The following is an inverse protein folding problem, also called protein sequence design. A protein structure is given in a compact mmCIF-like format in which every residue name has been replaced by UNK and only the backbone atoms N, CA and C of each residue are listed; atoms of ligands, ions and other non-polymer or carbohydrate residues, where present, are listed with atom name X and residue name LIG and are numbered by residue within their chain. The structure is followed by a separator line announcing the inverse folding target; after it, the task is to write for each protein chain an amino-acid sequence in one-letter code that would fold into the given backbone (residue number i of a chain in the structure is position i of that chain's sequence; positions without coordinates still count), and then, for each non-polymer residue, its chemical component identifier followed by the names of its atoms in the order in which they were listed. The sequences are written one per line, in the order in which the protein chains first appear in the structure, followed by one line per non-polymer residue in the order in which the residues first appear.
data_IF_445231353327
#
_entry.id   IF_445231353327
#
_cell.length_a   1.000
_cell.length_b   1.000
_cell.length_c   1.000
_cell.angle_alpha   90.00
_cell.angle_beta   90.00
_cell.angle_gamma   90.00
#
_symmetry.space_group_name_H-M   'P 1'
#
loop_
_entity.id
_entity.type
_entity.pdbx_description
1 polymer ?
#
# COMPACT_ATOMS: atom_id res chain seq x y z
N UNK A 1 25.03 -31.91 -8.65
CA UNK A 1 26.04 -30.74 -9.33
C UNK A 1 25.04 -30.21 -8.73
N UNK A 2 25.78 -29.14 -7.10
CA UNK A 2 25.13 -28.27 -6.27
C UNK A 2 25.63 -26.54 -7.29
N UNK A 3 24.04 -26.73 -7.59
CA UNK A 3 24.06 -25.75 -8.44
C UNK A 3 24.40 -23.94 -7.85
N UNK A 4 25.81 -23.68 -7.66
CA UNK A 4 26.05 -22.65 -7.41
C UNK A 4 25.17 -21.11 -7.38
N UNK A 5 24.66 -21.16 -6.16
CA UNK A 5 24.09 -20.42 -5.53
C UNK A 5 24.50 -18.36 -6.28
N UNK A 6 23.46 -18.10 -6.77
CA UNK A 6 23.82 -16.81 -7.76
C UNK A 6 23.99 -15.56 -6.39
N UNK A 7 25.00 -14.75 -6.88
CA UNK A 7 25.43 -13.69 -5.91
C UNK A 7 26.31 -12.85 -6.33
N UNK A 8 26.06 -11.11 -5.15
CA UNK A 8 26.73 -10.65 -5.40
C UNK A 8 27.61 -10.15 -4.13
N UNK A 9 28.92 -9.91 -4.80
CA UNK A 9 29.96 -9.57 -3.52
C UNK A 9 29.86 -8.26 -2.91
N UNK A 10 29.72 -7.01 -3.58
CA UNK A 10 29.57 -5.72 -2.92
C UNK A 10 28.24 -5.24 -2.29
N UNK A 11 28.37 -4.50 -1.63
CA UNK A 11 27.58 -4.15 -0.71
C UNK A 11 26.22 -3.20 -1.31
N UNK A 12 25.32 -3.49 -1.36
CA UNK A 12 23.31 -3.03 -2.02
C UNK A 12 23.21 -1.67 -1.52
N UNK A 13 23.63 -1.36 -0.48
CA UNK A 13 22.49 -0.30 0.48
C UNK A 13 22.26 0.68 -0.69
N UNK A 14 23.42 1.19 -1.23
CA UNK A 14 24.06 2.54 -2.10
C UNK A 14 23.00 2.07 -3.55
N UNK A 15 22.81 1.01 -4.04
CA UNK A 15 22.29 0.62 -5.17
C UNK A 15 20.69 0.48 -4.69
N UNK A 16 20.37 0.03 -3.53
CA UNK A 16 18.81 0.56 -3.42
C UNK A 16 18.30 1.65 -3.28
N UNK A 17 19.00 2.68 -2.90
CA UNK A 17 18.90 4.04 -2.84
C UNK A 17 18.89 4.54 -4.22
N UNK A 18 19.82 4.24 -4.69
CA UNK A 18 19.67 4.88 -6.22
C UNK A 18 18.43 3.98 -7.29
N UNK A 19 18.40 3.02 -6.80
CA UNK A 19 17.62 2.22 -8.15
C UNK A 19 16.27 1.96 -7.98
N UNK A 20 15.83 2.38 -6.64
CA UNK A 20 14.44 2.39 -6.25
C UNK A 20 13.63 0.96 -6.88
N UNK A 21 12.79 0.72 -7.55
CA UNK A 21 11.83 -0.08 -8.03
C UNK A 21 12.83 -1.07 -8.92
N UNK A 22 14.11 -0.71 -9.50
CA UNK A 22 14.64 -1.39 -10.56
C UNK A 22 16.14 -2.28 -9.69
N UNK A 23 15.65 -1.61 -8.05
CA UNK A 23 16.79 -2.52 -7.65
C UNK A 23 16.94 -4.33 -7.72
N UNK A 24 15.81 -5.00 -7.64
CA UNK A 24 15.70 -6.21 -7.42
C UNK A 24 16.04 -6.72 -8.61
N UNK A 25 15.77 -6.16 -9.98
CA UNK A 25 16.40 -6.76 -11.23
C UNK A 25 17.88 -6.20 -11.51
N UNK A 26 18.33 -5.24 -11.24
CA UNK A 26 19.75 -4.89 -11.43
C UNK A 26 20.15 -5.70 -10.15
N UNK A 27 20.16 -5.99 -9.16
CA UNK A 27 21.10 -7.29 -8.34
C UNK A 27 20.99 -8.66 -9.35
N UNK A 28 19.65 -8.98 -9.87
CA UNK A 28 19.61 -10.40 -10.66
C UNK A 28 20.82 -10.09 -11.69
N UNK A 29 20.87 -8.92 -12.55
CA UNK A 29 21.66 -8.84 -13.43
C UNK A 29 23.36 -9.30 -13.48
N UNK A 30 23.78 -8.02 -12.00
CA UNK A 30 25.24 -8.06 -11.37
C UNK A 30 25.32 -9.74 -10.78
N UNK A 31 24.13 -10.41 -10.49
CA UNK A 31 24.71 -11.87 -10.19
C UNK A 31 24.74 -12.83 -11.45
N UNK A 32 24.71 -12.44 -12.60
CA UNK A 32 24.72 -13.40 -13.77
C UNK A 32 23.39 -14.00 -14.07
N UNK A 33 21.98 -14.14 -13.34
CA UNK A 33 20.71 -13.94 -13.81
C UNK A 33 20.58 -13.05 -14.40
N UNK A 34 19.11 -13.87 -15.46
CA UNK A 34 17.77 -13.18 -15.53
C UNK A 34 17.38 -12.16 -15.12
N UNK A 35 16.76 -10.67 -14.99
CA UNK A 35 15.71 -9.68 -14.59
C UNK A 35 14.98 -10.63 -13.74
N UNK A 36 14.49 -11.41 -14.87
CA UNK A 36 13.28 -11.95 -14.46
C UNK A 36 13.22 -13.37 -13.76
N UNK A 37 14.45 -14.00 -13.43
CA UNK A 37 14.31 -15.20 -13.12
C UNK A 37 13.73 -15.45 -11.30
N UNK A 38 13.11 -16.03 -11.29
CA UNK A 38 12.96 -16.91 -9.88
C UNK A 38 14.14 -16.95 -9.07
N UNK A 39 15.42 -17.12 -9.57
CA UNK A 39 16.45 -17.70 -8.71
C UNK A 39 16.75 -16.91 -7.37
N UNK A 40 17.10 -17.19 -6.48
CA UNK A 40 17.06 -16.50 -4.86
C UNK A 40 18.55 -15.88 -5.32
N UNK A 41 18.96 -14.79 -5.37
CA UNK A 41 20.25 -14.04 -5.19
C UNK A 41 21.30 -13.41 -3.60
N UNK A 42 21.63 -14.55 -3.34
CA UNK A 42 22.85 -13.62 -2.25
C UNK A 42 23.61 -12.68 -2.06
N UNK A 43 23.09 -11.52 -1.44
CA UNK A 43 24.18 -10.27 -1.42
C UNK A 43 23.94 -9.11 0.11
N UNK A 44 25.36 -9.21 0.14
CA UNK A 44 25.43 -8.17 1.81
C UNK A 44 24.41 -6.65 1.04
N UNK A 45 23.49 -6.29 2.14
CA UNK A 45 22.45 -5.89 2.12
C UNK A 45 22.43 -4.97 3.67
N UNK A 46 22.60 -3.05 3.66
CA UNK A 46 23.13 -2.48 4.75
C UNK A 46 23.63 -3.36 5.88
N UNK A 47 25.03 -4.19 5.53
CA UNK A 47 25.70 -4.68 6.53
C UNK A 47 25.53 -6.26 6.63
N UNK A 48 24.62 -6.86 6.66
CA UNK A 48 23.65 -7.55 6.88
C UNK A 48 23.60 -8.71 5.66
N UNK A 49 24.17 -10.17 5.42
CA UNK A 49 24.10 -11.42 4.30
C UNK A 49 22.31 -11.30 4.44
N UNK A 50 21.97 -11.05 3.02
CA UNK A 50 20.61 -10.68 2.53
C UNK A 50 20.21 -11.90 1.24
N UNK A 51 19.13 -12.58 1.04
CA UNK A 51 18.50 -13.16 0.49
C UNK A 51 17.59 -12.25 -0.34
N UNK A 52 17.48 -11.95 -2.19
CA UNK A 52 16.74 -11.59 -2.85
C UNK A 52 15.85 -13.08 -3.12
N UNK A 53 14.26 -12.86 -3.04
CA UNK A 53 13.53 -13.79 -3.37
C UNK A 53 12.27 -13.28 -3.91
N UNK A 54 11.58 -13.84 -5.11
CA UNK A 54 10.32 -13.51 -5.23
C UNK A 54 9.80 -15.01 -6.23
N UNK A 55 8.37 -14.56 -6.29
CA UNK A 55 7.88 -15.91 -6.80
C UNK A 55 6.87 -16.11 -5.57
N UNK A 56 6.62 -17.35 -6.06
CA UNK A 56 5.39 -18.01 -5.10
C UNK A 56 6.27 -18.79 -4.11
N UNK A 57 7.17 -19.44 -3.97
CA UNK A 57 8.00 -20.04 -3.18
C UNK A 57 8.79 -18.88 -2.25
N UNK A 58 9.11 -17.97 -2.74
CA UNK A 58 9.55 -16.85 -2.24
C UNK A 58 8.58 -15.79 -1.27
N UNK A 59 7.42 -15.73 -1.80
CA UNK A 59 6.42 -15.61 -0.88
C UNK A 59 6.06 -16.30 0.02
N UNK A 60 5.82 -17.82 -0.14
CA UNK A 60 5.59 -18.83 0.83
C UNK A 60 6.57 -18.94 2.40
N UNK A 61 8.10 -18.78 1.69
CA UNK A 61 8.80 -18.42 2.64
C UNK A 61 8.96 -17.04 3.84
N UNK A 62 8.55 -16.13 3.19
CA UNK A 62 8.49 -14.88 3.60
C UNK A 62 7.42 -15.24 4.44
N UNK A 63 6.32 -15.13 4.32
CA UNK A 63 5.41 -15.37 5.46
C UNK A 63 5.03 -16.43 6.10
N UNK A 64 5.99 -17.59 5.83
CA UNK A 64 5.98 -18.47 7.27
C UNK A 64 6.78 -17.86 8.41
N UNK A 65 5.41 -17.86 9.13
CA UNK A 65 6.01 -17.34 10.59
C UNK A 65 6.26 -18.06 11.63
N UNK A 66 6.67 -19.38 11.31
CA UNK A 66 7.22 -20.50 11.90
C UNK A 66 8.97 -19.97 11.95
N UNK A 67 8.98 -19.80 10.42
CA UNK A 67 10.48 -19.37 9.95
C UNK A 67 11.08 -17.78 10.05
N UNK A 68 10.26 -17.11 9.86
CA UNK A 68 10.51 -15.53 9.54
C UNK A 68 10.04 -14.87 10.64
N UNK A 69 10.79 -13.72 10.99
CA UNK A 69 10.24 -12.92 12.03
C UNK A 69 10.09 -11.08 10.80
N UNK A 70 9.38 -10.29 11.63
CA UNK A 70 9.67 -8.90 10.97
C UNK A 70 10.48 -7.90 12.37
N UNK A 71 10.70 -8.31 13.14
CA UNK A 71 11.61 -7.68 14.12
C UNK A 71 12.76 -7.85 13.83
N UNK A 72 13.16 -6.25 13.88
CA UNK A 72 14.62 -5.97 13.42
C UNK A 72 15.10 -5.95 12.24
N UNK A 73 13.73 -6.86 11.29
CA UNK A 73 14.04 -6.97 9.72
C UNK A 73 14.33 -5.51 9.37
N UNK A 74 13.58 -4.50 9.00
CA UNK A 74 13.88 -3.01 9.21
C UNK A 74 14.31 -2.07 9.75
N UNK A 75 15.09 -1.39 9.27
CA UNK A 75 16.19 -0.39 9.90
C UNK A 75 14.88 0.94 9.93
N UNK A 76 14.66 1.35 11.42
CA UNK A 76 13.93 2.37 12.15
C UNK A 76 14.34 3.26 11.25
N UNK A 77 14.76 4.35 10.96
CA UNK A 77 15.56 5.30 9.82
C UNK A 77 14.36 5.29 8.63
N UNK A 78 13.83 3.66 8.33
CA UNK A 78 12.87 3.68 7.07
C UNK A 78 11.78 3.31 7.72
N UNK A 79 11.42 2.32 8.85
CA UNK A 79 10.05 1.68 9.74
C UNK A 79 9.54 3.24 9.82
N UNK A 80 10.35 3.71 10.81
CA UNK A 80 9.36 4.73 11.92
C UNK A 80 8.87 6.25 11.11
N UNK A 81 9.30 6.86 10.29
CA UNK A 81 8.45 7.75 9.22
C UNK A 81 7.23 6.75 8.48
N UNK A 82 7.39 5.58 7.75
CA UNK A 82 6.17 5.15 7.10
C UNK A 82 4.95 4.38 8.45
N UNK A 83 5.37 3.75 8.51
CA UNK A 83 4.33 2.92 9.77
C UNK A 83 4.29 3.50 11.60
N UNK A 84 5.41 4.33 12.13
CA UNK A 84 5.57 4.05 13.49
C UNK A 84 6.10 3.70 14.44
N UNK A 85 6.84 4.15 15.14
CA UNK A 85 7.54 2.98 15.98
C UNK A 85 6.89 2.42 17.08
N UNK A 86 7.05 1.02 17.00
CA UNK A 86 5.79 0.36 17.92
C UNK A 86 4.66 -0.05 17.20
N UNK A 87 4.44 0.03 15.97
CA UNK A 87 3.19 -0.24 14.76
C UNK A 87 2.99 -1.73 14.62
N UNK A 88 2.07 -2.15 14.63
CA UNK A 88 1.95 -4.23 14.15
C UNK A 88 3.26 -4.12 13.29
N UNK A 89 3.62 -3.48 12.74
CA UNK A 89 4.54 -3.83 11.35
C UNK A 89 5.60 -4.42 11.73
N UNK A 90 6.29 -4.49 12.78
CA UNK A 90 7.29 -4.85 13.26
C UNK A 90 7.48 -5.36 14.92
N UNK A 91 5.98 -5.72 14.80
CA UNK A 91 5.28 -6.99 16.20
C UNK A 91 5.55 -8.64 15.02
N UNK A 92 6.14 -9.67 16.51
CA UNK A 92 5.98 -11.35 15.92
C UNK A 92 5.43 -11.56 16.70
N UNK A 93 5.35 -12.78 17.14
CA UNK A 93 4.25 -13.75 17.47
C UNK A 93 3.05 -13.63 18.38
N UNK A 94 2.40 -13.69 18.88
CA UNK A 94 1.33 -12.77 19.91
C UNK A 94 0.93 -11.37 19.96
N UNK A 95 1.85 -10.60 20.32
CA UNK A 95 1.73 -9.48 20.67
C UNK A 95 1.75 -9.26 18.79
N UNK A 96 1.67 -9.55 18.09
CA UNK A 96 1.28 -9.23 16.09
C UNK A 96 0.54 -9.71 16.11
N UNK A 97 -0.19 -11.22 16.91
CA UNK A 97 -1.39 -11.63 16.45
C UNK A 97 -2.17 -11.32 17.14
N UNK A 98 -2.24 -10.65 18.45
CA UNK A 98 -3.42 -9.56 18.87
C UNK A 98 -3.48 -8.28 18.48
N UNK A 99 -2.82 -7.45 18.29
CA UNK A 99 -2.65 -6.49 17.58
C UNK A 99 -3.53 -6.53 16.38
N UNK A 100 -2.68 -7.39 15.33
CA UNK A 100 -3.43 -7.67 14.28
C UNK A 100 -5.01 -8.16 13.77
N UNK A 101 -5.34 -8.55 14.89
CA UNK A 101 -6.90 -9.37 15.18
C UNK A 101 -7.43 -7.67 15.17
N UNK A 102 -7.22 -6.95 16.25
CA UNK A 102 -7.59 -5.95 16.37
C UNK A 102 -8.14 -4.84 15.10
N UNK A 103 -7.00 -4.56 14.55
CA UNK A 103 -6.92 -3.82 13.45
C UNK A 103 -7.96 -4.47 12.11
N UNK A 104 -7.77 -5.86 12.20
CA UNK A 104 -8.63 -6.55 11.22
C UNK A 104 -10.37 -6.26 11.45
N UNK A 105 -10.38 -6.74 12.81
CA UNK A 105 -11.82 -6.71 12.89
C UNK A 105 -12.68 -5.17 12.51
N UNK A 106 -11.71 -4.21 12.60
CA UNK A 106 -11.61 -2.79 11.95
C UNK A 106 -11.89 -2.77 10.43
N UNK A 107 -11.49 -2.96 9.65
CA UNK A 107 -10.43 -2.68 8.53
C UNK A 107 -10.55 -4.08 7.32
N UNK A 108 -11.25 -4.99 7.68
CA UNK A 108 -11.15 -6.41 6.86
C UNK A 108 -12.46 -7.02 6.63
N UNK A 109 -13.70 -6.68 7.95
CA UNK A 109 -14.89 -7.21 7.92
C UNK A 109 -15.39 -6.56 6.70
N UNK A 110 -16.26 -7.04 5.74
CA UNK A 110 -17.33 -6.92 4.62
C UNK A 110 -18.07 -5.62 5.46
N UNK A 111 -18.40 -5.82 7.23
CA UNK A 111 -19.65 -4.60 7.23
C UNK A 111 -18.90 -3.57 7.45
N UNK A 112 -17.80 -3.95 7.91
CA UNK A 112 -16.97 -2.31 7.68
C UNK A 112 -16.30 -1.64 6.67
N UNK A 113 -16.29 -2.51 5.71
CA UNK A 113 -15.80 -2.02 4.53
C UNK A 113 -17.05 -1.28 3.81
N UNK A 114 -18.46 -2.12 4.07
CA UNK A 114 -19.73 -1.77 3.45
C UNK A 114 -20.06 -0.26 4.47
N UNK A 115 -19.34 0.54 5.74
CA UNK A 115 -19.45 1.51 6.07
C UNK A 115 -18.82 2.47 5.43
N UNK A 116 -17.52 2.06 5.30
CA UNK A 116 -16.79 2.78 3.95
C UNK A 116 -17.37 3.25 2.91
N UNK A 117 -18.15 2.41 2.16
CA UNK A 117 -18.38 2.55 0.73
C UNK A 117 -19.22 3.56 0.57
N UNK A 118 -19.87 4.09 1.08
CA UNK A 118 -21.01 5.50 0.39
C UNK A 118 -20.21 6.69 0.87
N UNK A 119 -19.10 6.58 2.25
CA UNK A 119 -18.49 7.91 2.44
C UNK A 119 -17.77 8.36 1.01
N UNK A 120 -16.79 7.13 1.00
CA UNK A 120 -15.65 7.28 -0.63
C UNK A 120 -16.43 7.69 -1.99
N UNK A 121 -17.69 7.16 -2.20
CA UNK A 121 -18.49 7.49 -2.91
C UNK A 121 -19.07 8.75 -3.47
N UNK A 122 -19.21 9.39 -1.79
CA UNK A 122 -20.20 10.58 -1.85
C UNK A 122 -18.53 11.87 -2.19
N UNK A 123 -17.23 11.86 -1.54
CA UNK A 123 -16.12 12.31 -1.61
C UNK A 123 -16.00 12.42 -3.03
N UNK A 124 -16.08 11.35 -3.94
CA UNK A 124 -15.45 11.20 -5.82
C UNK A 124 -16.70 11.84 -6.46
N UNK A 125 -18.22 11.70 -6.01
CA UNK A 125 -18.81 12.50 -6.92
C UNK A 125 -18.78 13.93 -6.81
N UNK A 126 -18.83 14.09 -5.30
CA UNK A 126 -18.13 15.83 -5.57
C UNK A 126 -16.78 16.13 -6.20
N UNK A 127 -16.22 15.02 -5.91
CA UNK A 127 -14.59 15.73 -7.09
C UNK A 127 -15.01 15.57 -8.08
N UNK A 128 -15.65 14.85 -8.93
CA UNK A 128 -15.70 14.76 -10.29
C UNK A 128 -16.25 16.17 -10.90
N UNK A 129 -17.46 16.60 -10.17
CA UNK A 129 -18.15 17.86 -10.19
C UNK A 129 -17.49 19.06 -10.31
N UNK A 130 -16.12 19.04 -9.29
CA UNK A 130 -15.34 20.45 -9.07
C UNK A 130 -13.89 20.44 -9.61
N UNK A 131 -13.49 19.52 -10.20
CA UNK A 131 -12.28 19.41 -10.75
C UNK A 131 -12.09 20.80 -11.68
N UNK A 132 -10.94 21.72 -11.35
CA UNK A 132 -10.26 22.80 -12.44
C UNK A 132 -9.10 22.39 -13.03
N UNK A 133 -8.93 23.74 -14.00
CA UNK A 133 -7.86 23.31 -14.49
C UNK A 133 -6.63 23.70 -13.80
N UNK A 134 -5.53 23.26 -13.76
CA UNK A 134 -4.95 22.82 -12.63
C UNK A 134 -5.05 21.53 -11.80
N UNK A 135 -5.68 21.17 -11.49
CA UNK A 135 -6.00 20.28 -10.41
C UNK A 135 -5.55 19.16 -11.16
N UNK A 136 -5.02 18.40 -10.11
CA UNK A 136 -4.66 16.65 -10.54
C UNK A 136 -5.39 15.80 -9.99
N UNK A 137 -5.30 14.41 -10.04
CA UNK A 137 -5.75 13.28 -9.35
C UNK A 137 -5.04 12.99 -8.36
N UNK A 138 -4.08 12.82 -8.33
CA UNK A 138 -3.30 12.62 -6.93
C UNK A 138 -3.43 13.16 -5.64
N UNK A 139 -2.95 14.58 -5.58
CA UNK A 139 -3.73 15.85 -4.89
C UNK A 139 -4.98 15.12 -4.53
N UNK A 140 -6.33 15.43 -5.41
CA UNK A 140 -7.14 15.25 -5.03
C UNK A 140 -8.03 14.27 -4.27
N UNK A 141 -7.60 13.35 -4.76
CA UNK A 141 -7.62 11.76 -4.32
C UNK A 141 -7.17 11.55 -3.37
N UNK A 142 -6.24 11.90 -2.90
CA UNK A 142 -5.06 12.11 -1.43
C UNK A 142 -5.97 12.66 -0.27
N UNK A 143 -7.06 14.02 -0.58
CA UNK A 143 -7.83 14.54 -0.09
C UNK A 143 -9.42 13.88 0.26
N UNK A 144 -10.07 13.54 -1.05
CA UNK A 144 -11.29 12.51 -0.82
C UNK A 144 -10.94 11.34 -0.04
N UNK A 145 -9.91 10.74 -0.27
CA UNK A 145 -9.32 9.32 0.54
C UNK A 145 -9.20 9.76 2.02
N UNK A 146 -8.82 10.93 2.49
CA UNK A 146 -8.66 11.35 3.60
C UNK A 146 -9.84 11.44 4.53
N UNK A 147 -10.38 12.34 4.03
CA UNK A 147 -11.96 12.64 4.46
C UNK A 147 -12.74 11.66 4.74
N UNK A 148 -13.03 10.37 3.98
CA UNK A 148 -13.88 9.66 3.79
C UNK A 148 -13.40 8.87 4.79
N UNK A 149 -12.11 8.47 4.83
CA UNK A 149 -11.57 7.63 6.02
C UNK A 149 -11.61 7.96 7.63
N UNK A 150 -11.34 9.60 7.55
CA UNK A 150 -11.48 9.98 8.57
C UNK A 150 -13.12 10.06 9.32
N UNK A 151 -13.78 10.84 8.24
CA UNK A 151 -15.38 9.81 8.87
C UNK A 151 -15.51 8.42 8.84
N UNK A 152 -15.36 7.74 8.11
CA UNK A 152 -15.19 6.07 8.39
C UNK A 152 -14.73 5.67 10.12
N UNK A 153 -13.63 6.38 10.17
CA UNK A 153 -13.18 6.33 11.33
C UNK A 153 -13.84 6.82 12.85
N UNK A 154 -14.86 7.59 12.18
CA UNK A 154 -15.75 8.10 13.47
C UNK A 154 -14.63 9.85 14.09
N UNK A 155 -13.82 10.41 13.43
CA UNK A 155 -12.99 10.95 13.83
C UNK A 155 -14.12 12.36 13.91
N UNK A 156 -13.82 13.52 14.88
CA UNK A 156 -14.92 14.07 14.87
C UNK A 156 -13.90 15.54 14.74
N UNK A 157 -13.22 15.55 13.51
CA UNK A 157 -12.61 16.45 12.94
C UNK A 157 -14.18 17.75 11.35
N UNK A 158 -13.51 18.99 11.64
CA UNK A 158 -14.02 19.24 10.61
C UNK A 158 -13.27 19.28 9.13
N UNK A 159 -14.10 19.85 8.17
CA UNK A 159 -13.61 19.58 6.46
C UNK A 159 -12.34 19.98 6.58
N UNK A 160 -12.00 21.34 7.17
CA UNK A 160 -10.58 22.17 7.30
C UNK A 160 -9.77 21.26 7.87
N UNK A 161 -9.93 20.94 8.69
CA UNK A 161 -9.01 19.80 9.79
C UNK A 161 -8.72 18.70 8.83
N UNK A 162 -9.77 17.81 8.31
CA UNK A 162 -9.52 16.84 7.79
C UNK A 162 -8.44 16.92 6.76
N UNK A 163 -8.66 18.33 5.91
CA UNK A 163 -7.96 18.11 4.41
C UNK A 163 -6.36 18.83 4.75
N UNK A 164 -6.65 19.54 6.20
CA UNK A 164 -4.53 19.46 6.85
C UNK A 164 -4.42 18.17 6.93
N UNK A 165 -4.76 17.37 7.71
CA UNK A 165 -4.30 15.80 7.92
C UNK A 165 -3.92 15.06 6.77
N UNK A 166 -5.30 15.10 6.19
CA UNK A 166 -4.88 13.99 4.93
C UNK A 166 -3.48 14.51 4.27
N UNK A 167 -3.64 16.10 3.58
CA UNK A 167 -2.52 16.83 2.97
C UNK A 167 -1.15 16.84 3.66
N UNK A 168 -1.37 16.56 5.20
CA UNK A 168 0.58 15.88 6.22
C UNK A 168 0.59 14.63 5.44
N UNK A 169 -0.10 13.66 5.44
CA UNK A 169 -0.05 12.66 5.48
C UNK A 169 0.07 12.20 3.86
N UNK A 170 -0.71 12.44 2.82
CA UNK A 170 0.24 12.60 1.77
C UNK A 170 1.52 13.29 1.22
N UNK A 171 1.85 14.37 1.90
CA UNK A 171 3.34 15.18 2.04
C UNK A 171 4.18 14.00 2.56
N UNK A 172 3.97 13.23 3.77
CA UNK A 172 4.86 12.43 4.47
C UNK A 172 5.38 11.17 3.51
N UNK A 173 4.72 10.75 2.77
CA UNK A 173 4.76 9.96 1.98
C UNK A 173 5.66 10.00 0.40
N UNK A 174 5.20 11.91 -0.08
CA UNK A 174 5.86 12.37 -0.69
C UNK A 174 7.64 12.39 -0.76
N UNK A 175 7.91 13.34 0.76
CA UNK A 175 9.02 13.13 1.29
C UNK A 175 9.52 12.06 1.84
N UNK A 176 9.02 11.20 2.12
CA UNK A 176 9.82 9.77 2.15
C UNK A 176 10.85 9.05 1.58
N UNK A 177 11.72 8.58 1.73
CA UNK A 177 12.73 7.85 0.80
C UNK A 177 13.55 8.87 0.28
N UNK A 178 13.56 10.23 0.24
CA UNK A 178 14.73 11.36 -0.90
C UNK A 178 15.51 11.64 0.87
N UNK A 179 17.02 11.72 0.56
CA UNK A 179 17.50 12.54 1.64
C UNK A 179 17.29 13.80 1.65
N UNK A 180 17.29 14.41 0.75
CA UNK A 180 17.28 16.22 0.60
C UNK A 180 15.56 16.00 1.77
N UNK A 181 14.98 15.02 1.75
CA UNK A 181 13.60 15.51 2.12
C UNK A 181 12.86 14.57 3.75
N UNK A 182 14.09 13.86 3.49
CA UNK A 182 13.90 13.07 4.96
C UNK A 182 13.39 13.22 6.67
N UNK A 183 14.08 14.88 6.43
CA UNK A 183 14.08 15.50 7.71
C UNK A 183 12.13 16.00 7.83
N UNK A 184 11.61 16.26 6.44
CA UNK A 184 10.41 16.64 6.32
C UNK A 184 9.38 15.74 6.48
N UNK A 185 9.71 14.29 6.27
CA UNK A 185 8.86 13.39 6.77
C UNK A 185 9.06 12.96 8.08
N UNK A 186 9.66 13.22 8.52
CA UNK A 186 10.04 12.72 10.44
C UNK A 186 9.06 14.02 10.92
N UNK A 187 9.27 15.26 10.59
CA UNK A 187 8.45 16.56 11.26
C UNK A 187 7.35 16.30 10.74
N UNK A 188 6.58 15.51 9.61
CA UNK A 188 5.14 15.43 9.60
C UNK A 188 4.73 14.24 10.66
N UNK A 189 5.73 13.40 10.41
CA UNK A 189 5.46 12.02 11.45
C UNK A 189 5.32 12.30 12.80
N UNK A 190 6.22 13.10 13.23
CA UNK A 190 6.56 13.28 14.96
C UNK A 190 5.29 14.40 15.41
N UNK A 191 4.30 14.99 13.85
CA UNK A 191 2.85 15.98 14.18
C UNK A 191 2.04 15.11 14.11
N UNK A 192 1.96 14.07 13.43
CA UNK A 192 0.67 12.59 13.16
C UNK A 192 0.60 12.53 14.57
N UNK A 193 1.52 11.85 15.34
CA UNK A 193 2.25 10.88 16.21
C UNK A 193 1.23 11.90 17.40
N UNK A 194 1.92 13.09 17.56
CA UNK A 194 1.11 14.00 18.74
C UNK A 194 -0.04 14.52 18.45
N UNK A 195 -0.73 14.24 17.44
CA UNK A 195 -2.13 15.03 17.09
C UNK A 195 -2.96 13.48 17.31
N UNK A 196 -2.72 12.37 16.66
CA UNK A 196 -3.30 11.15 17.01
C UNK A 196 -3.19 10.76 18.76
N UNK A 197 -2.07 10.87 19.31
CA UNK A 197 -1.95 10.47 20.45
C UNK A 197 -3.01 11.49 21.43
N UNK A 198 -3.23 12.67 20.57
CA UNK A 198 -3.94 13.50 21.67
C UNK A 198 -5.35 13.09 21.73
N UNK A 199 -5.61 12.82 20.45
CA UNK A 199 -7.08 12.56 20.50
C UNK A 199 -7.35 11.20 21.13
N UNK A 200 -6.30 10.36 21.26
CA UNK A 200 -6.67 9.13 21.71
C UNK A 200 -7.00 9.26 23.30
N UNK A 201 -5.95 10.02 23.62
CA UNK A 201 -6.23 10.76 25.32
C UNK A 201 -7.31 11.49 25.65
N UNK A 202 -7.40 12.61 24.66
CA UNK A 202 -9.30 13.28 24.63
C UNK A 202 -10.48 12.44 24.68
N UNK A 203 -10.35 11.04 23.79
CA UNK A 203 -11.51 9.87 24.26
C UNK A 203 -11.37 9.05 25.23
N UNK A 204 -10.23 9.10 26.11
CA UNK A 204 -10.00 8.13 27.07
C UNK A 204 -10.39 9.27 28.69
N UNK A 205 -10.33 10.27 28.47
CA UNK A 205 -10.57 11.22 29.13
C UNK A 205 -12.10 11.59 28.85
N UNK A 206 -12.83 11.16 28.11
CA UNK A 206 -14.62 11.77 27.77
C UNK A 206 -14.41 12.95 27.27
N UNK A 207 -13.04 13.43 27.11
CA UNK A 207 -13.54 15.21 26.62
C UNK A 207 -13.57 15.13 25.19
N UNK A 208 -13.47 14.08 24.30
CA UNK A 208 -14.10 14.38 22.79
C UNK A 208 -15.19 12.58 23.38
N UNK A 209 -16.17 12.82 22.53
CA UNK A 209 -17.03 11.55 21.99
C UNK A 209 -16.48 11.16 21.12
N UNK A 210 -16.49 9.76 21.45
CA UNK A 210 -16.03 8.59 19.95
C UNK A 210 -17.84 8.15 19.65
N UNK A 211 -18.03 8.19 18.48
CA UNK A 211 -19.19 6.93 18.26
C UNK A 211 -18.63 5.58 18.57
N UNK A 212 -20.07 5.08 19.36
CA UNK A 212 -20.00 3.89 19.69
C UNK A 212 -19.91 3.13 18.25
N UNK A 213 -19.05 2.21 18.69
CA UNK A 213 -18.79 1.19 17.76
C UNK A 213 -17.57 1.56 16.49
N UNK A 214 -17.22 2.94 16.70
CA UNK A 214 -16.08 3.70 15.78
C UNK A 214 -14.62 2.81 15.81
N UNK A 215 -14.35 3.29 14.50
CA UNK A 215 -12.53 2.53 14.74
C UNK A 215 -12.03 3.83 15.62
N UNK A 216 -12.63 4.84 15.75
CA UNK A 216 -11.71 5.94 16.94
C UNK A 216 -11.77 4.92 18.49
N UNK A 217 -12.95 4.85 18.55
CA UNK A 217 -13.29 4.21 20.12
C UNK A 217 -12.78 2.67 20.03
N UNK A 218 -12.77 1.51 19.44
CA UNK A 218 -11.89 0.51 19.39
C UNK A 218 -10.56 1.19 19.43
N UNK A 219 -9.57 1.77 19.21
CA UNK A 219 -8.47 2.53 18.52
C UNK A 219 -7.93 3.03 20.39
N UNK A 220 -9.28 3.37 21.22
CA UNK A 220 -8.93 4.39 21.96
C UNK A 220 -8.88 3.08 23.57
N UNK A 221 -9.63 2.00 23.15
CA UNK A 221 -9.76 0.51 24.19
C UNK A 221 -8.66 -0.06 23.30
N UNK A 222 -7.91 -0.19 22.71
CA UNK A 222 -6.84 -1.12 22.00
C UNK A 222 -5.81 -1.73 23.32
N UNK A 223 -5.77 -3.21 23.12
CA UNK A 223 -4.94 -3.79 23.72
C UNK A 223 -3.89 -4.40 23.52
N UNK A 224 -2.62 -4.50 24.38
CA UNK A 224 -1.92 -5.81 23.61
C UNK A 224 -1.85 -7.01 24.35
N UNK A 225 -1.21 -8.12 24.51
CA UNK A 225 -1.24 -9.54 24.43
C UNK A 225 -1.35 -9.50 26.03
N UNK A 226 -1.31 -9.15 27.08
CA UNK A 226 -1.44 -9.14 27.96
C UNK A 226 -3.35 -8.85 28.35
N UNK A 227 -3.66 -7.97 27.72
CA UNK A 227 -4.94 -7.20 28.03
C UNK A 227 -4.71 -6.18 28.61
N UNK A 228 -3.76 -5.28 28.65
CA UNK A 228 -3.70 -3.80 29.32
C UNK A 228 -3.75 -3.23 27.64
N UNK A 229 -4.34 -1.91 28.19
CA UNK A 229 -4.30 -1.01 27.31
C UNK A 229 -3.20 -0.44 27.22
N UNK A 230 -2.63 -0.35 25.79
CA UNK A 230 -1.46 0.24 24.96
C UNK A 230 -1.85 1.68 25.32
N UNK A 231 0.12 2.46 25.16
CA UNK A 231 -0.28 3.83 25.55
C UNK A 231 -1.08 4.48 24.36
N UNK A 232 -1.61 5.64 24.71
CA UNK A 232 -1.74 6.92 23.86
C UNK A 232 -1.27 6.76 22.17
N UNK A 233 0.25 7.28 22.27
CA UNK A 233 0.51 7.14 21.14
C UNK A 233 1.03 6.19 20.39
N UNK A 234 1.29 4.96 20.65
CA UNK A 234 0.73 3.70 20.47
C UNK A 234 -0.49 3.19 19.47
N UNK A 235 -1.56 3.54 20.44
CA UNK A 235 -3.42 3.60 19.60
C UNK A 235 -3.27 4.57 18.73
N UNK A 236 -2.91 5.69 19.05
CA UNK A 236 -2.65 6.76 17.58
C UNK A 236 -2.00 6.43 16.56
N UNK A 237 -0.68 5.91 16.60
CA UNK A 237 0.01 5.31 15.43
C UNK A 237 -0.85 4.23 14.93
N UNK A 238 -1.70 3.33 15.27
CA UNK A 238 -2.38 2.16 14.82
C UNK A 238 -3.53 2.61 14.49
N UNK A 239 -4.38 3.97 15.13
CA UNK A 239 -5.41 4.50 14.20
C UNK A 239 -4.97 5.59 12.58
N UNK A 240 -3.93 5.77 13.22
CA UNK A 240 -3.31 6.57 11.84
C UNK A 240 -2.71 5.06 10.34
N UNK A 241 -2.28 4.60 10.86
CA UNK A 241 -2.26 3.30 9.93
C UNK A 241 -3.45 2.06 9.38
N UNK A 242 -5.01 2.76 10.38
CA UNK A 242 -6.05 2.38 9.81
C UNK A 242 -6.53 3.50 8.67
N UNK A 243 -6.28 4.95 9.06
CA UNK A 243 -6.71 6.09 8.12
C UNK A 243 -5.62 6.18 6.87
N UNK A 244 -4.33 6.22 7.31
CA UNK A 244 -3.18 6.46 6.57
C UNK A 244 -3.26 6.07 5.10
N UNK A 245 -3.14 4.69 5.17
CA UNK A 245 -2.78 3.84 3.69
C UNK A 245 -3.77 4.21 3.02
N UNK A 246 -5.15 4.53 3.33
CA UNK A 246 -6.02 5.15 2.11
C UNK A 246 -5.75 6.27 1.41
N UNK A 247 -4.99 7.58 2.22
CA UNK A 247 -4.07 8.42 1.76
C UNK A 247 -3.33 7.97 0.48
N UNK A 248 -2.64 7.03 0.85
CA UNK A 248 -1.60 6.13 -0.19
C UNK A 248 -2.02 6.10 -1.62
N UNK A 249 -3.24 5.36 -1.45
CA UNK A 249 -3.90 4.99 -2.49
C UNK A 249 -3.66 6.25 -3.95
N UNK A 250 -4.08 7.16 -3.38
CA UNK A 250 -4.13 8.15 -4.67
C UNK A 250 -2.98 7.99 -5.59
N UNK A 251 -1.98 7.25 -4.90
CA UNK A 251 -0.82 7.24 -6.15
C UNK A 251 -1.13 5.95 -6.88
N UNK A 252 -2.09 4.93 -6.38
CA UNK A 252 -2.55 4.23 -7.82
C UNK A 252 -3.77 4.75 -8.48
N UNK A 253 -4.56 5.56 -7.90
CA UNK A 253 -5.44 6.75 -8.19
C UNK A 253 -5.06 7.09 -9.60
N UNK A 254 -3.50 7.67 -9.16
CA UNK A 254 -2.98 8.54 -10.56
C UNK A 254 -2.42 7.33 -11.42
N UNK A 255 -1.77 6.57 -10.97
CA UNK A 255 -1.51 5.62 -12.10
C UNK A 255 -3.03 4.99 -12.67
N UNK A 256 -4.28 5.01 -12.12
CA UNK A 256 -5.18 4.49 -13.01
C UNK A 256 -5.83 5.51 -13.75
N UNK A 257 -5.09 6.69 -13.93
CA UNK A 257 -5.13 7.89 -14.79
C UNK A 257 -4.58 7.60 -15.91
N UNK A 258 -3.44 7.33 -15.69
CA UNK A 258 -1.81 6.83 -16.41
C UNK A 258 -2.76 5.99 -17.49
N UNK A 259 -2.99 4.70 -16.91
CA UNK A 259 -3.57 3.60 -18.09
C UNK A 259 -4.68 4.07 -18.32
N UNK A 260 -5.74 4.78 -18.07
CA UNK A 260 -7.00 5.50 -18.36
C UNK A 260 -6.53 5.66 -19.67
N UNK A 261 -5.41 6.48 -20.00
CA UNK A 261 -5.05 7.89 -20.96
C UNK A 261 -4.51 6.57 -22.35
N UNK A 262 -3.71 5.68 -21.29
CA UNK A 262 -3.15 4.63 -22.47
C UNK A 262 -3.97 3.42 -23.08
N UNK A 263 -5.58 2.95 -22.00
CA UNK A 263 -6.50 2.39 -22.80
C UNK A 263 -7.45 2.53 -22.88
N UNK A 264 -7.86 3.59 -23.78
CA UNK A 264 -9.12 4.44 -23.87
C UNK A 264 -10.50 3.74 -23.57
N UNK A 265 -10.27 2.34 -23.95
CA UNK A 265 -11.12 1.36 -24.56
C UNK A 265 -11.93 1.24 -23.05
N UNK A 266 -11.36 1.07 -22.36
CA UNK A 266 -11.58 0.61 -20.68
C UNK A 266 -12.25 1.73 -20.29
N UNK A 267 -12.46 3.44 -20.81
CA UNK A 267 -13.32 4.13 -20.49
C UNK A 267 -14.71 4.07 -21.05
N UNK A 268 -15.18 3.43 -21.84
CA UNK A 268 -16.08 3.33 -22.71
C UNK A 268 -16.89 2.39 -21.91
N UNK A 269 -16.09 1.19 -21.74
CA UNK A 269 -16.33 -0.29 -21.18
C UNK A 269 -16.75 0.16 -19.35
N UNK A 270 -16.08 0.84 -18.45
CA UNK A 270 -16.16 1.04 -17.42
C UNK A 270 -17.67 2.08 -17.47
N UNK A 271 -17.96 2.96 -17.69
CA UNK A 271 -19.14 3.90 -18.12
C UNK A 271 -20.08 3.49 -18.70
N UNK A 272 -19.84 2.41 -19.71
CA UNK A 272 -21.57 1.59 -19.66
C UNK A 272 -21.36 0.35 -18.99
N UNK A 273 -20.54 0.02 -18.22
CA UNK A 273 -21.21 -1.03 -17.27
C UNK A 273 -21.36 0.22 -15.63
N UNK A 274 -21.04 1.32 -15.52
CA UNK A 274 -21.79 1.78 -14.14
C UNK A 274 -22.93 2.23 -14.68
N UNK A 275 -23.19 2.78 -15.30
CA UNK A 275 -24.56 3.21 -16.41
C UNK A 275 -25.57 1.86 -16.12
N UNK A 276 -25.07 0.95 -16.56
CA UNK A 276 -26.41 -0.07 -16.27
C UNK A 276 -26.95 -0.58 -14.82
N UNK A 277 -25.90 0.30 -14.10
CA UNK A 277 -26.19 -0.28 -12.74
C UNK A 277 -26.51 1.17 -11.85
N UNK A 278 -26.95 2.08 -12.59
CA UNK A 278 -27.53 3.07 -12.25
C UNK A 278 -26.90 4.21 -12.28
N UNK A 279 -25.34 4.54 -12.70
CA UNK A 279 -24.75 5.16 -12.61
C UNK A 279 -23.90 5.11 -11.13
N UNK A 280 -23.91 4.06 -10.52
CA UNK A 280 -22.78 4.26 -9.08
C UNK A 280 -21.74 4.45 -9.83
N UNK A 281 -20.58 4.95 -8.35
CA UNK A 281 -19.54 4.61 -8.49
C UNK A 281 -18.59 3.17 -7.80
N UNK A 282 -20.05 2.27 -7.48
CA UNK A 282 -19.33 1.22 -6.16
C UNK A 282 -19.12 0.10 -6.92
N UNK A 283 -18.50 -0.93 -6.64
CA UNK A 283 -18.67 -2.43 -7.24
C UNK A 283 -19.00 -2.58 -8.54
N UNK A 284 -18.72 -1.59 -9.58
CA UNK A 284 -18.46 -1.84 -11.14
C UNK A 284 -17.08 -2.88 -11.47
N UNK A 285 -17.73 -4.48 -12.09
CA UNK A 285 -16.80 -5.35 -12.03
C UNK A 285 -15.83 -5.30 -12.86
N UNK A 286 -15.81 -3.81 -13.81
CA UNK A 286 -14.72 -4.07 -14.78
C UNK A 286 -13.71 -2.31 -14.23
N UNK A 287 -14.24 -1.81 -12.99
CA UNK A 287 -13.14 -1.03 -12.08
C UNK A 287 -12.77 -1.84 -11.78
N UNK A 288 -13.35 -2.20 -10.94
CA UNK A 288 -12.82 -3.38 -9.46
C UNK A 288 -11.32 -4.03 -10.91
N UNK A 289 -11.84 -5.12 -11.55
CA UNK A 289 -10.78 -5.13 -12.53
C UNK A 289 -9.58 -4.32 -13.12
N UNK A 290 -9.95 -3.27 -13.31
CA UNK A 290 -8.77 -2.47 -13.74
C UNK A 290 -8.33 -2.32 -12.51
N UNK A 291 -9.05 -1.55 -11.28
CA UNK A 291 -7.97 -1.73 -10.15
C UNK A 291 -6.92 -2.29 -9.37
N UNK A 292 -7.49 -3.98 -9.79
CA UNK A 292 -6.60 -4.88 -9.69
C UNK A 292 -5.42 -4.73 -10.49
N UNK A 293 -5.70 -4.65 -11.79
CA UNK A 293 -4.65 -4.75 -12.40
C UNK A 293 -3.90 -3.55 -12.35
N UNK A 294 -4.17 -2.34 -12.25
CA UNK A 294 -3.06 -0.90 -11.85
C UNK A 294 -2.65 -1.31 -10.85
N UNK A 295 -2.69 -2.31 -9.32
CA UNK A 295 -2.17 -2.60 -8.16
C UNK A 295 -0.66 -3.71 -8.73
N UNK A 296 -1.49 -4.56 -9.40
CA UNK A 296 -0.56 -5.58 -9.98
C UNK A 296 0.81 -5.25 -11.00
N UNK A 297 0.71 -4.22 -11.46
CA UNK A 297 1.65 -3.64 -12.85
C UNK A 297 2.50 -2.48 -11.94
N UNK A 298 1.82 -1.32 -11.55
CA UNK A 298 2.27 -0.24 -11.15
C UNK A 298 3.21 -0.36 -9.59
N UNK A 299 3.64 0.36 -9.87
CA UNK A 299 4.91 0.52 -8.47
C UNK A 299 4.54 0.95 -7.47
N UNK A 300 4.48 0.59 -5.74
CA UNK A 300 3.62 0.90 -5.02
C UNK A 300 4.84 0.34 -4.15
N UNK A 301 5.13 -0.96 -3.19
CA UNK A 301 6.41 -0.69 -2.14
C UNK A 301 7.26 -1.75 -3.21
N UNK A 302 8.76 -1.60 -3.21
CA UNK A 302 9.65 -2.67 -4.10
C UNK A 302 10.00 -3.72 -3.54
N UNK A 303 9.80 -3.56 -2.29
CA UNK A 303 10.28 -4.83 -1.65
C UNK A 303 10.58 -5.17 0.15
N UNK A 304 10.18 -5.97 0.19
CA UNK A 304 10.07 -5.95 2.07
C UNK A 304 10.99 -6.78 2.44
N UNK A 305 11.30 -6.49 4.12
CA UNK A 305 12.30 -7.24 4.96
C UNK A 305 12.07 -8.14 5.56
N UNK A 306 12.50 -9.55 5.95
CA UNK A 306 12.37 -10.47 7.10
C UNK A 306 13.58 -10.96 7.53
N UNK A 307 13.80 -11.57 8.82
CA UNK A 307 14.65 -12.08 9.14
C UNK A 307 14.63 -13.78 9.55
N UNK A 308 15.40 -14.55 8.58
CA UNK A 308 15.28 -15.54 9.05
C UNK A 308 15.08 -16.22 10.79
N UNK A 309 14.15 -17.13 11.10
CA UNK A 309 14.48 -17.65 12.96
C UNK A 309 15.26 -18.69 12.77
N UNK A 310 15.24 -19.72 11.99
CA UNK A 310 15.99 -21.03 11.86
C UNK A 310 16.77 -21.18 10.76
N UNK A 311 17.30 -22.34 10.24
CA UNK A 311 18.17 -22.44 9.14
C UNK A 311 16.38 -22.63 8.13
N UNK A 312 16.92 -22.77 6.60
CA UNK A 312 15.52 -22.87 5.78
C UNK A 312 16.65 -22.76 4.61
N UNK A 313 15.86 -23.63 3.66
CA UNK A 313 16.26 -23.13 2.50
C UNK A 313 14.52 -22.12 1.20
N UNK A 314 15.56 -21.92 0.50
CA UNK A 314 14.23 -21.68 -1.32
C UNK A 314 14.86 -22.00 -2.20
N UNK A 315 14.03 -22.33 -2.93
CA UNK A 315 14.59 -22.94 -4.64
C UNK A 315 15.99 -23.98 -4.11
N UNK A 316 16.71 -24.50 -3.67
CA UNK A 316 17.76 -24.98 -3.28
C UNK A 316 18.79 -24.02 -2.76
N UNK A 317 18.58 -22.72 -2.22
CA UNK A 317 19.73 -21.69 -1.82
C UNK A 317 19.31 -21.48 -0.07
N UNK A 318 20.03 -22.28 0.38
CA UNK A 318 20.21 -21.58 1.45
C UNK A 318 19.92 -20.79 2.41
N UNK A 319 19.52 -20.68 3.33
CA UNK A 319 19.01 -19.36 4.40
C UNK A 319 19.31 -19.90 5.68
N UNK A 320 20.58 -18.91 5.94
CA UNK A 320 20.90 -19.61 7.53
C UNK A 320 20.08 -18.45 8.79
N UNK A 321 20.07 -18.84 9.83
CA UNK A 321 19.52 -18.13 10.64
C UNK A 321 19.74 -16.80 10.78
N UNK A 322 19.44 -15.71 11.67
CA UNK A 322 19.55 -14.30 11.41
C UNK A 322 19.71 -13.62 9.80
N UNK A 323 20.08 -14.58 8.63
CA UNK A 323 20.24 -13.87 7.18
C UNK A 323 18.94 -12.68 7.31
N UNK A 324 18.92 -11.66 6.45
CA UNK A 324 18.05 -11.43 6.12
C UNK A 324 17.38 -11.78 4.80
N UNK A 325 15.91 -11.57 4.68
CA UNK A 325 15.11 -12.45 3.32
C UNK A 325 14.44 -11.12 2.98
N UNK A 326 14.79 -10.58 1.58
CA UNK A 326 14.15 -9.50 0.47
C UNK A 326 13.40 -9.71 -0.28
N UNK A 327 11.60 -9.65 0.32
CA UNK A 327 10.81 -9.90 -0.81
C UNK A 327 10.65 -8.93 -1.60
N UNK A 328 10.52 -9.19 -3.45
CA UNK A 328 10.39 -8.33 -4.25
C UNK A 328 9.27 -8.46 -5.26
N UNK A 329 8.14 -7.05 -4.05
CA UNK A 329 7.21 -7.52 -4.46
C UNK A 329 6.55 -7.03 -5.64
N UNK A 330 7.29 -6.41 -6.57
CA UNK A 330 6.85 -5.75 -8.18
C UNK A 330 7.38 -6.88 -8.72
N UNK A 331 8.40 -7.53 -8.59
CA UNK A 331 8.91 -8.72 -9.71
C UNK A 331 7.90 -9.49 -9.56
N UNK A 332 7.52 -10.23 -7.91
CA UNK A 332 6.61 -11.29 -7.55
C UNK A 332 5.09 -10.51 -8.47
N UNK A 333 4.32 -9.88 -8.31
CA UNK A 333 3.31 -9.10 -9.21
C UNK A 333 3.48 -9.01 -10.70
N UNK A 334 5.00 -9.36 -11.41
CA UNK A 334 4.70 -9.50 -12.46
C UNK A 334 5.53 -10.36 -12.91
N UNK A 335 5.86 -11.69 -12.28
CA UNK A 335 6.77 -12.74 -12.61
C UNK A 335 6.04 -13.62 -14.17
N UNK A 336 6.49 -13.55 -15.10
CA UNK A 336 5.84 -14.50 -16.38
C UNK A 336 6.18 -15.60 -15.42
N UNK A 337 6.69 -16.69 -14.77
CA UNK A 337 5.95 -17.70 -13.82
C UNK A 337 4.98 -18.23 -13.76
N UNK A 338 4.71 -16.52 -13.28
CA UNK A 338 2.83 -17.07 -12.29
C UNK A 338 1.87 -16.16 -13.71
N UNK A 339 2.44 -15.30 -13.94
CA UNK A 339 1.72 -14.25 -14.73
C UNK A 339 1.50 -14.57 -16.69
N UNK A 340 0.72 -14.71 -17.37
CA UNK A 340 0.76 -14.67 -18.74
C UNK A 340 0.78 -13.31 -18.95
N UNK A 341 1.68 -13.08 -20.25
CA UNK A 341 1.84 -11.57 -20.49
C UNK A 341 2.10 -10.72 -19.25
N UNK A 342 2.82 -11.15 -18.71
CA UNK A 342 3.04 -10.65 -16.98
C UNK A 342 3.30 -8.92 -17.24
N UNK A 343 4.15 -8.70 -18.34
CA UNK A 343 4.85 -7.47 -18.91
C UNK A 343 3.24 -6.34 -19.17
N UNK A 344 2.41 -6.97 -19.95
CA UNK A 344 1.51 -6.45 -20.54
C UNK A 344 0.28 -6.26 -19.44
N UNK A 345 0.09 -4.37 -19.67
CA UNK A 345 -1.62 -4.24 -18.44
C UNK A 345 -2.90 -4.50 -19.52
N UNK A 346 -3.79 -5.82 -18.54
CA UNK A 346 -4.94 -6.52 -19.12
C UNK A 346 -5.63 -6.47 -18.12
N UNK A 347 -6.33 -5.85 -17.53
CA UNK A 347 -7.19 -6.36 -16.41
C UNK A 347 -8.29 -7.07 -16.40
N UNK A 348 -8.30 -7.34 -17.73
CA UNK A 348 -9.31 -8.90 -18.50
C UNK A 348 -8.84 -10.48 -17.46
N UNK A 349 -7.52 -10.14 -16.71
CA UNK A 349 -7.00 -10.97 -15.68
C UNK A 349 -7.48 -11.36 -14.64
N UNK A 350 -8.34 -10.30 -14.49
CA UNK A 350 -9.19 -9.93 -12.87
C UNK A 350 -10.59 -10.07 -12.98
N UNK A 351 -11.43 -9.88 -14.23
CA UNK A 351 -12.92 -10.23 -14.70
C UNK A 351 -13.18 -11.95 -13.97
N UNK A 352 -14.52 -11.82 -13.53
CA UNK A 352 -14.63 -12.72 -12.90
C UNK A 352 -13.70 -13.62 -11.84
N UNK A 353 -12.82 -12.60 -11.17
CA UNK A 353 -12.17 -13.13 -9.95
C UNK A 353 -12.65 -12.92 -9.01
N UNK A 354 -13.17 -13.91 -8.51
CA UNK A 354 -14.40 -13.92 -6.95
C UNK A 354 -13.60 -13.08 -5.69
N UNK A 355 -12.09 -13.66 -5.64
CA UNK A 355 -11.30 -13.42 -4.35
C UNK A 355 -9.27 -13.29 -5.03
N UNK A 356 -9.22 -12.13 -5.54
CA UNK A 356 -8.05 -11.75 -5.98
C UNK A 356 -6.54 -12.11 -4.46
N UNK A 357 -7.35 -12.36 -3.67
CA UNK A 357 -6.01 -12.35 -1.99
C UNK A 357 -5.91 -14.10 -1.78
N UNK A 358 -5.98 -14.42 -3.02
CA UNK A 358 -6.49 -16.20 -3.17
C UNK A 358 -5.29 -16.26 -3.88
N UNK A 359 -4.83 -15.22 -4.91
CA UNK A 359 -3.58 -15.71 -5.83
C UNK A 359 -2.28 -15.50 -4.88
N UNK A 360 -1.64 -16.41 -5.05
CA UNK A 360 -0.30 -16.15 -4.08
C UNK A 360 0.89 -15.57 -4.34
N UNK A 361 0.43 -14.92 -5.54
CA UNK A 361 2.04 -14.01 -6.12
C UNK A 361 1.31 -12.90 -6.61
N UNK A 362 0.03 -12.69 -6.33
CA UNK A 362 -0.75 -11.38 -6.19
C UNK A 362 -0.89 -10.23 -4.93
N UNK A 363 0.89 -10.07 -4.76
CA UNK A 363 0.85 -9.32 -3.15
C UNK A 363 1.30 -7.73 -3.16
N UNK A 364 0.27 -6.93 -4.14
CA UNK A 364 0.62 -4.92 -3.87
C UNK A 364 0.75 -4.76 -2.59
N UNK A 365 0.00 -5.09 -1.58
CA UNK A 365 -0.17 -4.74 -0.08
C UNK A 365 0.05 -5.57 0.56
N UNK A 366 1.18 -6.99 0.44
CA UNK A 366 1.01 -8.05 1.43
C UNK A 366 0.52 -9.45 0.99
N UNK A 367 1.08 -10.67 1.41
CA UNK A 367 0.37 -11.45 1.03
C UNK A 367 0.22 -12.22 1.94
N UNK A 368 -0.05 -14.13 2.25
CA UNK A 368 -0.90 -15.00 3.09
C UNK A 368 -1.90 -13.61 3.53
N UNK A 369 -2.56 -15.16 4.62
CA UNK A 369 -3.33 -14.61 5.31
C UNK A 369 -3.73 -13.22 6.00
N UNK A 370 -4.71 -13.02 6.28
CA UNK A 370 -4.95 -11.21 7.03
C UNK A 370 -4.64 -11.01 8.25
N UNK A 371 -5.11 -12.48 9.02
CA UNK A 371 -5.43 -12.33 10.44
C UNK A 371 -3.59 -13.10 11.02
N UNK A 372 -3.67 -13.37 10.59
CA UNK A 372 -2.60 -14.76 11.15
C UNK A 372 -0.88 -14.53 10.40
N UNK A 373 -0.82 -13.15 9.25
CA UNK A 373 0.23 -12.91 8.70
C UNK A 373 0.28 -11.29 8.24
N UNK A 374 1.13 -10.89 7.82
CA UNK A 374 1.13 -9.36 7.63
C UNK A 374 0.61 -8.97 6.01
N UNK A 375 -0.77 -9.44 6.28
CA UNK A 375 -1.11 -8.74 4.05
C UNK A 375 -1.87 -7.59 5.19
N UNK A 376 -2.22 -6.58 4.25
CA UNK A 376 -3.46 -5.32 4.85
C UNK A 376 -4.28 -5.26 5.56
N UNK A 377 -4.93 -5.47 6.38
CA UNK A 377 -6.00 -5.39 6.70
C UNK A 377 -7.39 -4.65 6.12
N UNK A 378 -6.76 -4.09 5.46
CA UNK A 378 -7.16 -2.48 4.77
C UNK A 378 -7.67 -3.19 3.32
N UNK A 379 -6.93 -3.95 2.87
CA UNK A 379 -6.73 -4.19 1.37
C UNK A 379 -7.81 -3.83 0.38
N UNK A 380 -9.19 -4.40 1.25
CA UNK A 380 -10.99 -4.10 0.62
C UNK A 380 -11.18 -2.66 0.35
N UNK A 381 -10.91 -1.89 1.74
CA UNK A 381 -11.23 -0.70 1.83
C UNK A 381 -10.29 -0.01 0.44
N UNK A 382 -9.06 -0.28 0.12
CA UNK A 382 -8.10 0.04 -0.62
C UNK A 382 -8.68 -0.13 -2.13
N UNK A 383 -9.23 -1.41 -2.70
CA UNK A 383 -9.73 -1.96 -3.63
C UNK A 383 -11.22 -1.01 -4.15
N UNK A 384 -11.65 -0.65 -3.07
CA UNK A 384 -13.21 -0.19 -3.26
C UNK A 384 -12.48 1.32 -3.51
N UNK A 385 -11.57 2.06 -2.56
CA UNK A 385 -11.63 3.74 -3.07
C UNK A 385 -11.07 3.42 -4.62
N UNK A 386 -10.19 2.85 -5.13
CA UNK A 386 -9.42 2.65 -6.04
C UNK A 386 -10.54 2.43 -7.13
N UNK A 387 -11.12 1.52 -7.41
CA UNK A 387 -12.31 1.20 -7.86
C UNK A 387 -13.03 2.26 -8.09
N UNK A 388 -13.94 2.55 -7.11
CA UNK A 388 -14.72 4.02 -7.01
C UNK A 388 -14.09 5.11 -7.78
N UNK A 389 -12.55 5.62 -7.71
CA UNK A 389 -12.38 7.09 -8.53
C UNK A 389 -12.36 6.76 -9.61
N UNK A 390 -11.70 4.92 -10.17
CA UNK A 390 -11.49 4.51 -11.84
C UNK A 390 -12.98 5.39 -12.84
N UNK A 391 -14.06 4.92 -12.03
CA UNK A 391 -15.59 5.06 -12.20
C UNK A 391 -15.43 6.72 -12.52
N UNK A 392 -15.41 7.22 -11.51
CA UNK A 392 -15.45 8.91 -11.27
C UNK A 392 -14.24 9.41 -12.53
N UNK A 393 -13.23 8.79 -12.85
CA UNK A 393 -12.75 9.35 -13.54
C UNK A 393 -13.17 9.08 -15.67
N UNK A 394 -13.90 8.14 -15.20
CA UNK A 394 -14.68 7.59 -16.97
C UNK A 394 -15.66 8.46 -16.78
N UNK A 395 -16.29 9.25 -15.74
CA UNK A 395 -17.31 10.10 -16.15
C UNK A 395 -17.24 11.05 -17.46
N UNK A 396 -18.56 11.25 -17.89
CA UNK A 396 -18.48 12.12 -18.75
C UNK A 396 -17.74 13.07 -18.78
N UNK A 397 -18.16 13.98 -18.07
CA UNK A 397 -17.43 15.38 -17.51
C UNK A 397 -15.73 15.58 -17.24
N UNK A 398 -15.32 14.53 -16.75
CA UNK A 398 -14.14 14.31 -16.33
C UNK A 398 -13.34 14.14 -17.86
N UNK A 399 -12.03 14.92 -17.89
CA UNK A 399 -11.12 15.43 -18.82
C UNK A 399 -9.92 14.75 -18.22
N UNK A 400 -9.13 13.53 -19.00
CA UNK A 400 -7.89 13.25 -19.05
C UNK A 400 -7.32 13.69 -19.32
N UNK A 401 -5.75 14.40 -19.52
CA UNK A 401 -4.89 14.95 -20.14
C UNK A 401 -4.45 13.89 -21.60
N UNK A 402 -4.38 14.86 -22.69
CA UNK A 402 -3.91 13.99 -23.75
C UNK A 402 -2.54 14.22 -24.11
N UNK A 403 -2.07 14.97 -23.45
CA UNK A 403 -0.33 14.87 -23.20
C UNK A 403 0.46 14.09 -22.62
N UNK A 404 1.73 13.03 -22.97
CA UNK A 404 2.20 12.46 -22.46
C UNK A 404 3.24 11.90 -21.18
N UNK A 405 3.58 13.98 -21.09
CA UNK A 405 4.28 14.22 -19.92
C UNK A 405 3.70 14.67 -18.74
N UNK A 406 2.45 14.71 -18.80
CA UNK A 406 1.86 14.35 -17.67
C UNK A 406 1.94 12.94 -16.55
N UNK A 407 2.19 12.07 -17.96
CA UNK A 407 2.28 10.42 -17.33
C UNK A 407 3.32 9.41 -16.67
N UNK A 408 4.41 10.76 -17.09
CA UNK A 408 5.73 10.53 -16.86
C UNK A 408 6.04 9.94 -14.94
N UNK A 409 6.77 9.11 -14.93
CA UNK A 409 7.29 8.88 -13.46
C UNK A 409 8.30 8.18 -13.25
N UNK A 410 9.51 8.14 -12.35
CA UNK A 410 10.17 7.49 -12.04
C UNK A 410 10.30 6.23 -11.31
N UNK A 411 11.27 5.18 -11.96
CA UNK A 411 11.16 3.93 -12.06
C UNK A 411 12.39 4.02 -10.34
N UNK A 412 13.36 4.94 -10.33
CA UNK A 412 14.50 5.17 -9.18
C UNK A 412 13.44 5.69 -8.08
N UNK A 413 12.04 6.35 -8.15
CA UNK A 413 12.29 6.73 -6.55
C UNK A 413 11.04 6.22 -5.75
N UNK A 414 11.28 5.51 -4.57
CA UNK A 414 10.55 5.44 -3.85
C UNK A 414 9.46 5.78 -3.53
N UNK A 415 8.20 5.18 -3.71
CA UNK A 415 7.17 5.93 -3.69
C UNK A 415 6.36 7.07 -4.24
N UNK A 416 7.12 6.06 -5.65
CA UNK A 416 6.91 6.97 -7.03
C UNK A 416 4.92 7.15 -7.42
N UNK A 417 4.91 8.02 -8.38
CA UNK A 417 3.91 8.86 -8.84
C UNK A 417 3.53 9.36 -9.87
N UNK A 418 2.91 9.20 -10.58
CA UNK A 418 2.96 10.73 -12.08
C UNK A 418 3.80 11.92 -11.84
N UNK A 419 4.63 12.64 -12.38
CA UNK A 419 5.10 13.48 -11.45
C UNK A 419 4.54 15.10 -11.44
N UNK A 420 3.13 15.35 -12.10
CA UNK A 420 2.35 16.29 -12.26
C UNK A 420 1.03 15.72 -11.41
N UNK A 421 1.11 14.30 -11.15
CA UNK A 421 -0.18 13.77 -10.67
C UNK A 421 -1.30 13.40 -11.18
N UNK A 422 -1.24 13.89 -12.45
CA UNK A 422 -2.05 13.38 -13.82
C UNK A 422 -3.30 14.76 -13.85
N UNK A 423 -2.85 15.58 -14.62
CA UNK A 423 -3.71 16.77 -14.56
C UNK A 423 -4.91 16.44 -14.91
N UNK A 424 -6.34 16.95 -14.26
CA UNK A 424 -7.83 16.59 -14.71
C UNK A 424 -8.26 17.90 -14.81
N UNK A 425 -9.36 18.13 -14.83
CA UNK A 425 -10.41 18.88 -15.05
C UNK A 425 -12.41 18.41 -15.49
N UNK A 426 -13.03 18.88 -15.05
CA UNK A 426 -14.64 18.98 -15.54
C UNK A 426 -14.68 19.51 -16.72
N UNK A 427 -15.40 18.92 -17.31
CA UNK A 427 -16.32 19.98 -18.41
C UNK A 427 -17.25 21.11 -18.61
N UNK A 428 -17.82 20.71 -16.74
CA UNK A 428 -19.19 21.57 -16.84
C UNK A 428 -18.63 22.81 -15.95
#
# INVERSE_FOLDING_TARGET
MTSKVAQTRSEQALSLLRSGYLFASRVRRRAGVSADSGCPVRMPLLGKQTVLVRGEEGVKLFYDTSRVQRDGAMPEVVKGPLFGSGAVHGLDGEAHRVRKNQLADMAYEDERVAEYKPLVAEELAALAQRWQGGDNVYDSTAIAFGRASFRWAGIPWDTQEMDRWAHRMSRLLDTFGRPATQAVAWADRIALDRRFAKLIRDVRSGAVAAPEDSVLAHMAELVDEHGALVDEKTAGIELQNLTRPNVAVARFAAFAATALVEHPEWIERIRAASRAQGGTLLDVPEAVAFAQEVRRVYPFVPVLPAEATVDTEVQGCPVHKGQRILLDILGTNTDPASWDRAATFDPERFMGVADAEAITTFIPQGGADVRTGHRCPGEKIAVTSLSAAVVALCRPEVQLPSDQDDLTFSWTHMLTRPATGVRVRSTR
#
